data_IF_939531885383
#
_entry.id   IF_939531885383
#
_cell.length_a   1.000
_cell.length_b   1.000
_cell.length_c   1.000
_cell.angle_alpha   90.00
_cell.angle_beta   90.00
_cell.angle_gamma   90.00
#
_symmetry.space_group_name_H-M   'P 1'
#
loop_
_entity.id
_entity.type
_entity.pdbx_description
1 polymer ?
#
# COMPACT_ATOMS: atom_id res chain seq x y z
N UNK A 1 32.27 -7.78 8.49
CA UNK A 1 31.35 -8.66 7.19
C UNK A 1 30.17 -7.45 6.44
N UNK A 2 30.89 -7.17 5.32
CA UNK A 2 29.74 -6.50 4.82
C UNK A 2 28.69 -7.29 4.67
N UNK A 3 27.55 -7.00 5.19
CA UNK A 3 25.70 -7.58 5.05
C UNK A 3 25.37 -6.94 3.84
N UNK A 4 25.86 -8.14 2.40
CA UNK A 4 25.18 -7.88 1.42
C UNK A 4 23.18 -7.26 1.45
N UNK A 5 23.60 -6.14 1.00
CA UNK A 5 21.86 -5.92 0.77
C UNK A 5 21.22 -6.75 -0.06
N UNK A 6 20.05 -7.37 0.46
CA UNK A 6 18.86 -7.79 -0.55
C UNK A 6 18.42 -7.20 -1.57
N UNK A 7 18.88 -7.47 -2.71
CA UNK A 7 17.73 -7.33 -3.86
C UNK A 7 16.47 -7.17 -3.76
N UNK A 8 15.34 -6.15 -4.24
CA UNK A 8 14.14 -6.68 -4.72
C UNK A 8 14.03 -5.91 -6.15
N UNK A 9 12.94 -6.67 -6.42
CA UNK A 9 12.67 -6.47 -8.01
C UNK A 9 11.38 -5.89 -8.01
N UNK A 10 11.49 -4.56 -8.82
CA UNK A 10 10.56 -3.47 -9.03
C UNK A 10 9.34 -4.35 -9.61
N UNK A 11 9.51 -5.58 -10.05
CA UNK A 11 8.54 -6.43 -11.08
C UNK A 11 8.78 -5.66 -12.50
N UNK A 12 9.50 -4.75 -13.11
CA UNK A 12 10.20 -4.34 -14.16
C UNK A 12 11.49 -4.37 -14.61
N UNK A 13 12.10 -5.84 -15.34
CA UNK A 13 12.94 -6.40 -15.39
C UNK A 13 14.12 -5.02 -16.23
N UNK A 14 13.92 -4.05 -16.64
CA UNK A 14 14.23 -2.92 -17.55
C UNK A 14 14.52 -1.96 -16.46
N UNK A 15 13.89 -1.86 -15.57
CA UNK A 15 14.29 -0.69 -14.70
C UNK A 15 15.08 -1.55 -13.58
N UNK A 16 14.88 -2.56 -12.93
CA UNK A 16 15.79 -2.84 -12.20
C UNK A 16 17.20 -3.12 -12.87
N UNK A 17 17.29 -3.22 -14.28
CA UNK A 17 18.59 -3.14 -15.18
C UNK A 17 19.15 -2.00 -14.97
N UNK A 18 18.48 -0.62 -15.26
CA UNK A 18 18.53 0.19 -14.83
C UNK A 18 19.26 1.11 -13.75
N UNK A 19 18.38 0.33 -12.34
CA UNK A 19 18.33 1.23 -10.98
C UNK A 19 19.78 0.25 -10.62
N UNK A 20 20.10 -1.25 -11.08
CA UNK A 20 21.06 -2.22 -10.24
C UNK A 20 19.95 -2.65 -9.45
N UNK A 21 18.96 -3.17 -9.44
CA UNK A 21 17.83 -3.66 -8.11
C UNK A 21 17.28 -2.28 -7.19
N UNK A 22 15.93 -2.67 -6.42
CA UNK A 22 15.98 -2.18 -5.13
C UNK A 22 16.92 -2.68 -3.69
N UNK A 23 17.04 -2.34 -2.56
CA UNK A 23 17.70 -2.78 -1.35
C UNK A 23 16.22 -3.02 -0.44
N UNK A 24 16.20 -3.87 0.48
CA UNK A 24 15.31 -3.74 1.48
C UNK A 24 15.85 -2.43 2.20
N UNK A 25 14.72 -1.86 2.34
CA UNK A 25 14.76 -0.52 3.21
C UNK A 25 14.75 0.94 2.02
N UNK A 26 14.65 0.57 0.45
CA UNK A 26 14.45 1.51 0.16
C UNK A 26 13.18 2.06 0.44
N UNK A 27 13.20 3.53 -0.06
CA UNK A 27 11.62 4.35 -0.59
C UNK A 27 11.61 4.93 -2.00
N UNK A 28 10.75 4.59 -2.31
CA UNK A 28 10.73 5.01 -3.83
C UNK A 28 9.43 5.89 -4.40
N UNK A 29 9.31 6.44 -4.64
CA UNK A 29 8.36 8.03 -4.87
C UNK A 29 8.31 7.94 -6.53
N UNK A 30 7.05 7.52 -7.08
CA UNK A 30 6.66 7.80 -8.19
C UNK A 30 5.95 9.28 -8.30
N UNK A 31 6.34 10.11 -9.52
CA UNK A 31 6.34 11.53 -9.74
C UNK A 31 5.90 10.99 -11.15
N UNK A 32 4.07 10.75 -11.56
CA UNK A 32 3.67 11.14 -12.73
C UNK A 32 2.53 12.52 -12.89
N UNK A 33 2.97 13.02 -13.91
CA UNK A 33 2.18 14.24 -14.50
C UNK A 33 1.08 13.85 -15.13
N UNK A 34 0.99 13.24 -15.81
CA UNK A 34 -0.04 12.65 -16.84
C UNK A 34 -0.67 11.35 -15.82
N UNK A 35 -1.06 11.23 -14.83
CA UNK A 35 -1.75 9.95 -13.76
C UNK A 35 -1.64 8.58 -14.67
N UNK A 36 -1.22 8.30 -15.18
CA UNK A 36 -1.20 6.89 -15.87
C UNK A 36 -0.05 6.01 -15.86
N UNK A 37 1.08 6.31 -15.49
CA UNK A 37 2.02 5.27 -15.24
C UNK A 37 2.42 4.85 -13.94
N UNK A 38 2.16 5.50 -13.01
CA UNK A 38 2.44 5.23 -11.19
C UNK A 38 1.85 3.95 -11.07
N UNK A 39 0.28 3.82 -11.58
CA UNK A 39 -0.51 2.26 -11.30
C UNK A 39 0.61 1.13 -11.81
N UNK A 40 1.04 1.61 -13.21
CA UNK A 40 1.25 0.42 -14.09
C UNK A 40 2.95 -0.09 -12.64
N UNK A 41 3.41 0.23 -11.92
CA UNK A 41 4.72 0.36 -10.94
C UNK A 41 3.98 -0.73 -10.16
N UNK A 42 2.75 0.22 -9.74
CA UNK A 42 2.19 -0.27 -8.37
C UNK A 42 1.69 -2.14 -8.43
N UNK A 43 1.22 -1.75 -9.51
CA UNK A 43 0.58 -3.75 -10.08
C UNK A 43 1.33 -4.55 -10.54
N UNK A 44 2.74 -3.88 -11.15
CA UNK A 44 4.32 -5.08 -11.33
C UNK A 44 4.84 -5.24 -10.11
N UNK A 45 5.04 -4.33 -9.18
CA UNK A 45 5.47 -4.92 -7.55
C UNK A 45 4.70 -5.57 -6.91
N UNK A 46 3.13 -5.61 -7.40
CA UNK A 46 2.27 -6.35 -6.48
C UNK A 46 2.27 -7.98 -6.89
N UNK A 47 2.43 -7.69 -8.83
CA UNK A 47 2.73 -9.09 -9.16
C UNK A 47 4.15 -9.67 -8.78
N UNK A 48 5.69 -8.80 -8.77
CA UNK A 48 6.57 -9.32 -8.42
C UNK A 48 6.48 -9.99 -6.81
N UNK A 49 5.66 -9.30 -5.70
CA UNK A 49 5.81 -9.55 -3.99
C UNK A 49 4.74 -10.86 -4.55
N UNK A 50 3.66 -10.98 -5.25
CA UNK A 50 2.51 -12.53 -5.70
C UNK A 50 3.75 -13.37 -6.26
N UNK A 51 4.78 -13.65 -7.07
CA UNK A 51 5.36 -14.36 -7.79
C UNK A 51 6.03 -14.69 -6.45
N UNK A 52 7.14 -13.80 -6.09
CA UNK A 52 8.00 -14.25 -4.72
C UNK A 52 7.40 -14.63 -3.66
N UNK A 53 6.18 -14.76 -3.18
CA UNK A 53 5.03 -14.95 -1.97
C UNK A 53 6.04 -14.08 -0.86
N UNK A 54 5.71 -12.91 -1.49
CA UNK A 54 6.30 -12.07 -0.36
C UNK A 54 5.41 -11.42 0.56
N UNK A 55 5.07 -10.96 1.73
CA UNK A 55 3.72 -10.09 2.21
C UNK A 55 3.55 -8.23 1.67
N UNK A 56 2.72 -8.13 1.17
CA UNK A 56 2.30 -6.72 0.48
C UNK A 56 1.11 -5.84 1.30
N UNK A 57 1.48 -5.13 2.09
CA UNK A 57 0.70 -4.10 2.46
C UNK A 57 0.23 -2.89 1.06
N UNK A 58 -0.71 -2.55 1.27
CA UNK A 58 -1.17 -2.19 0.42
C UNK A 58 -2.20 -0.77 0.68
N UNK A 59 -1.62 0.46 0.95
CA UNK A 59 -2.93 1.50 1.69
C UNK A 59 -2.78 2.07 0.53
N UNK A 60 -4.50 2.41 0.94
CA UNK A 60 -5.41 2.94 0.01
C UNK A 60 -5.89 4.22 0.47
N UNK A 61 -6.33 5.22 0.00
CA UNK A 61 -6.07 7.07 0.30
C UNK A 61 -7.24 7.04 -0.86
N UNK A 62 -7.17 7.17 -1.91
CA UNK A 62 -8.18 7.46 -3.26
C UNK A 62 -8.88 6.38 -3.95
N UNK A 63 -8.91 5.49 -2.79
CA UNK A 63 -9.73 4.14 -4.00
C UNK A 63 -10.40 3.35 -3.37
N UNK A 64 -11.82 2.97 -3.45
CA UNK A 64 -12.70 2.33 -2.54
C UNK A 64 -12.35 0.87 -2.87
N UNK A 65 -12.33 -0.05 -1.70
CA UNK A 65 -11.69 -1.57 -1.73
C UNK A 65 -12.20 -2.03 -2.97
N UNK A 66 -14.22 -1.96 -3.28
CA UNK A 66 -14.11 -2.11 -4.42
C UNK A 66 -13.73 -1.80 -6.22
N UNK A 67 -13.50 -0.60 -6.02
CA UNK A 67 -12.54 -0.03 -7.48
C UNK A 67 -11.38 -0.44 -7.29
N UNK A 68 -10.34 -0.77 -6.08
CA UNK A 68 -8.97 -1.45 -6.30
C UNK A 68 -9.02 -3.17 -6.47
N UNK A 69 -10.14 -3.75 -5.76
CA UNK A 69 -10.05 -5.20 -6.17
C UNK A 69 -10.44 -5.51 -7.89
N UNK A 70 -11.48 -4.89 -8.46
CA UNK A 70 -11.45 -4.85 -9.89
C UNK A 70 -10.26 -4.54 -10.48
N UNK A 71 -9.76 -3.22 -10.05
CA UNK A 71 -8.37 -3.31 -10.79
C UNK A 71 -7.39 -3.96 -10.77
N UNK A 72 -6.87 -4.42 -9.94
CA UNK A 72 -5.80 -5.43 -9.25
C UNK A 72 -6.49 -6.93 -9.92
N UNK A 73 -7.70 -6.93 -10.07
CA UNK A 73 -8.16 -8.33 -10.85
C UNK A 73 -7.63 -9.63 -10.02
N UNK A 74 -7.46 -10.64 -10.45
CA UNK A 74 -6.42 -11.63 -10.13
C UNK A 74 -5.47 -11.71 -9.23
N UNK A 75 -4.89 -10.78 -9.15
CA UNK A 75 -3.63 -10.38 -8.12
C UNK A 75 -4.25 -10.17 -7.07
N UNK A 76 -5.55 -9.56 -6.70
CA UNK A 76 -6.48 -9.36 -5.55
C UNK A 76 -6.42 -10.51 -4.54
N UNK A 77 -6.71 -11.72 -5.15
CA UNK A 77 -6.87 -12.82 -4.94
C UNK A 77 -5.75 -13.28 -4.08
N UNK A 78 -4.21 -12.84 -3.81
CA UNK A 78 -3.13 -13.08 -3.16
C UNK A 78 -3.22 -12.97 -1.85
N UNK A 79 -2.88 -14.54 -0.94
CA UNK A 79 -3.28 -14.64 0.58
C UNK A 79 -1.91 -13.52 0.90
N UNK A 80 -0.67 -12.87 -0.06
CA UNK A 80 0.51 -12.24 0.70
C UNK A 80 -0.05 -11.09 0.24
N UNK A 81 -1.40 -10.39 -0.07
CA UNK A 81 -1.90 -8.85 0.06
C UNK A 81 -2.78 -8.30 0.89
N UNK A 82 -2.12 -7.63 1.62
CA UNK A 82 -3.06 -6.99 2.46
C UNK A 82 -3.37 -5.55 1.86
N UNK A 83 -5.07 -4.88 1.87
CA UNK A 83 -5.16 -3.97 2.23
C UNK A 83 -5.66 -3.39 2.98
N UNK A 84 -5.14 -1.76 3.61
CA UNK A 84 -5.53 -0.95 4.13
C UNK A 84 -6.13 -0.20 3.48
N UNK A 85 -7.72 -0.12 3.84
CA UNK A 85 -8.30 0.77 3.76
C UNK A 85 -8.76 1.59 4.35
N UNK A 86 -8.42 2.95 4.12
CA UNK A 86 -7.90 4.77 4.03
C UNK A 86 -8.94 5.67 3.62
N UNK A 87 -9.49 4.84 2.48
CA UNK A 87 -10.44 5.61 1.72
C UNK A 87 -12.22 5.70 1.98
N UNK A 88 -12.51 4.68 2.79
CA UNK A 88 -13.80 4.59 3.05
C UNK A 88 -14.19 5.33 4.37
N UNK A 89 -13.08 5.39 5.00
CA UNK A 89 -13.61 6.09 6.55
C UNK A 89 -12.76 7.83 6.15
N UNK A 90 -11.92 8.04 5.45
CA UNK A 90 -11.61 8.86 5.04
C UNK A 90 -12.23 9.79 3.82
N UNK A 91 -11.58 9.83 2.64
CA UNK A 91 -12.32 10.56 1.32
C UNK A 91 -13.81 9.91 1.50
N UNK A 92 -14.01 8.71 1.33
CA UNK A 92 -15.27 8.42 1.12
C UNK A 92 -16.26 8.90 2.24
N UNK A 93 -16.44 9.70 3.20
CA UNK A 93 -17.06 10.06 4.32
C UNK A 93 -17.94 8.88 5.50
N UNK A 94 -17.42 7.71 4.93
CA UNK A 94 -18.11 6.87 5.79
C UNK A 94 -20.03 6.69 5.04
N UNK A 95 -19.51 6.79 3.85
CA UNK A 95 -20.74 6.77 3.17
C UNK A 95 -21.43 5.45 3.38
N UNK A 96 -22.96 5.02 3.48
CA UNK A 96 -23.49 3.85 3.40
C UNK A 96 -22.75 3.04 1.92
N UNK A 97 -22.56 3.53 0.99
CA UNK A 97 -22.45 2.66 -0.38
C UNK A 97 -20.86 2.11 0.08
N UNK A 98 -20.00 2.67 0.65
CA UNK A 98 -18.76 1.68 0.49
C UNK A 98 -18.69 0.98 2.07
N UNK A 99 -19.28 1.10 2.52
CA UNK A 99 -19.95 0.66 4.10
C UNK A 99 -20.58 -1.20 3.64
N UNK A 100 -21.61 -0.92 2.70
CA UNK A 100 -22.44 -1.89 2.44
C UNK A 100 -21.16 -3.17 1.72
N UNK A 101 -20.18 -2.59 1.02
CA UNK A 101 -19.21 -3.31 0.17
C UNK A 101 -18.74 -4.54 1.47
N UNK A 102 -18.19 -4.12 2.62
CA UNK A 102 -18.18 -5.32 4.07
C UNK A 102 -19.29 -6.04 4.59
N UNK A 103 -20.76 -5.14 3.97
CA UNK A 103 -21.53 -6.04 4.53
C UNK A 103 -22.05 -7.30 3.69
N UNK A 104 -21.79 -7.03 2.82
CA UNK A 104 -21.83 -7.68 1.20
C UNK A 104 -20.76 -9.05 1.54
N UNK A 105 -19.45 -8.72 1.62
CA UNK A 105 -18.62 -9.27 1.38
C UNK A 105 -17.66 -10.17 2.46
N UNK A 106 -17.86 -8.82 3.39
CA UNK A 106 -16.93 -9.64 4.46
C UNK A 106 -16.71 -10.75 5.01
N UNK A 107 -17.46 -12.02 4.67
CA UNK A 107 -17.92 -13.50 5.07
C UNK A 107 -16.82 -14.35 4.19
N UNK A 108 -16.81 -14.03 2.75
CA UNK A 108 -16.49 -14.65 1.39
C UNK A 108 -15.20 -14.09 0.91
N UNK A 109 -14.13 -13.46 1.39
CA UNK A 109 -13.39 -12.76 0.65
C UNK A 109 -12.48 -13.33 1.05
N UNK A 110 -11.31 -14.27 0.31
CA UNK A 110 -9.79 -14.65 0.19
C UNK A 110 -9.32 -13.63 0.88
N UNK A 111 -9.58 -11.95 1.03
CA UNK A 111 -8.33 -11.28 0.94
C UNK A 111 -8.41 -10.22 2.42
N UNK A 112 -7.48 -9.93 2.88
CA UNK A 112 -7.38 -9.21 4.36
C UNK A 112 -7.36 -7.73 3.13
N UNK A 113 -9.12 -7.34 3.97
CA UNK A 113 -8.87 -5.58 3.81
C UNK A 113 -9.31 -5.64 5.35
N UNK A 114 -8.38 -4.75 5.64
CA UNK A 114 -8.64 -3.48 7.40
C UNK A 114 -8.78 -2.19 7.05
N UNK A 115 -10.28 -1.73 7.52
CA UNK A 115 -10.70 -0.98 7.61
C UNK A 115 -10.04 0.06 8.39
N UNK A 116 -9.04 0.97 8.27
CA UNK A 116 -9.11 1.92 9.29
C UNK A 116 -9.91 3.06 9.91
N UNK A 117 -9.69 3.29 11.06
CA UNK A 117 -11.24 3.68 12.12
C UNK A 117 -11.30 5.19 11.92
N UNK A 118 -9.90 5.94 11.85
CA UNK A 118 -10.17 7.02 11.54
C UNK A 118 -8.70 7.30 10.60
N UNK A 119 -8.66 6.91 9.44
CA UNK A 119 -7.20 7.49 8.45
C UNK A 119 -7.34 8.81 8.71
N UNK A 120 -8.14 9.91 9.11
CA UNK A 120 -7.95 11.63 8.90
C UNK A 120 -6.70 11.69 10.15
N UNK A 121 -6.64 10.75 11.17
CA UNK A 121 -5.44 10.92 12.32
C UNK A 121 -4.14 10.25 11.50
N UNK A 122 -2.66 10.61 11.28
CA UNK A 122 -1.78 9.64 10.60
C UNK A 122 -1.50 8.48 11.52
N UNK A 123 -1.78 8.99 13.03
CA UNK A 123 -1.08 8.16 13.84
C UNK A 123 -1.78 6.69 13.77
N UNK A 124 -3.16 6.65 13.76
CA UNK A 124 -3.81 5.24 13.60
C UNK A 124 -3.28 4.59 12.47
N UNK A 125 -3.52 5.52 11.42
CA UNK A 125 -2.82 4.82 9.58
C UNK A 125 -1.56 4.17 10.39
N UNK A 126 -0.76 4.88 11.23
CA UNK A 126 0.92 4.17 11.63
C UNK A 126 0.69 3.03 12.34
N UNK A 127 -0.24 3.14 13.17
CA UNK A 127 -0.50 2.14 14.59
C UNK A 127 -0.93 0.98 13.39
N UNK A 128 -2.09 0.97 12.43
CA UNK A 128 -2.45 -0.31 11.64
C UNK A 128 -1.26 -0.54 10.92
N UNK A 129 -0.33 0.16 10.13
CA UNK A 129 0.51 -0.58 9.59
C UNK A 129 1.42 -1.17 10.54
N UNK A 130 2.02 -1.07 11.38
CA UNK A 130 2.79 -0.90 12.72
C UNK A 130 2.43 -3.10 13.03
N UNK A 131 0.88 -2.67 13.51
CA UNK A 131 0.31 -4.16 13.70
C UNK A 131 0.80 -4.91 12.80
N UNK A 132 0.51 -4.58 11.22
CA UNK A 132 0.26 -5.41 10.39
C UNK A 132 1.72 -5.88 9.95
N UNK A 133 2.65 -4.92 9.81
CA UNK A 133 3.93 -5.21 10.08
C UNK A 133 4.95 -6.43 11.11
N UNK A 134 4.26 -6.27 12.28
CA UNK A 134 4.76 -7.30 13.36
C UNK A 134 4.08 -8.70 13.00
N UNK A 135 2.73 -8.76 12.64
CA UNK A 135 2.49 -10.50 12.31
C UNK A 135 2.73 -10.99 11.05
N UNK A 136 3.84 -9.87 10.30
CA UNK A 136 4.11 -10.67 9.45
C UNK A 136 5.45 -11.01 9.62
N UNK A 137 6.12 -11.94 8.04
CA UNK A 137 7.53 -12.32 8.57
C UNK A 137 8.25 -11.40 7.55
N UNK A 138 9.67 -11.13 8.11
CA UNK A 138 10.63 -10.10 7.40
C UNK A 138 10.36 -10.00 5.94
N UNK A 139 10.65 -8.66 5.86
CA UNK A 139 10.34 -8.41 4.31
C UNK A 139 9.07 -7.62 3.91
N UNK A 140 8.31 -7.15 4.25
CA UNK A 140 7.44 -6.36 3.84
C UNK A 140 6.98 -5.36 3.05
N UNK A 141 6.64 -5.71 2.07
CA UNK A 141 6.66 -4.22 1.20
C UNK A 141 4.83 -3.48 1.20
N UNK A 142 5.77 -2.27 1.35
CA UNK A 142 4.50 -1.56 1.29
C UNK A 142 4.10 -0.47 0.17
N UNK A 143 3.08 -0.02 -0.36
CA UNK A 143 3.12 0.46 -1.40
C UNK A 143 1.71 1.63 -0.99
N UNK A 144 1.93 2.51 -0.85
CA UNK A 144 0.97 3.61 -0.87
C UNK A 144 0.55 4.44 -1.91
N UNK A 145 -0.88 4.24 -2.01
CA UNK A 145 -1.80 4.77 -3.32
C UNK A 145 -2.86 5.52 -2.46
N UNK A 146 -2.47 7.34 -2.55
CA UNK A 146 -1.53 8.09 -3.28
C UNK A 146 -0.94 9.05 -1.74
N UNK A 147 -0.05 9.64 -2.34
CA UNK A 147 0.96 10.54 -1.45
C UNK A 147 -0.32 11.87 -1.53
N UNK A 148 -0.21 12.17 -2.82
CA UNK A 148 -1.59 13.10 -2.96
C UNK A 148 -3.10 13.08 -2.23
N UNK A 149 -3.52 12.14 -2.43
CA UNK A 149 -4.40 11.40 -1.29
C UNK A 149 -4.66 11.39 0.44
N UNK A 150 -3.46 11.17 0.40
CA UNK A 150 -2.68 11.52 1.95
C UNK A 150 -2.61 13.04 2.31
N UNK A 151 -2.16 13.59 1.84
CA UNK A 151 -1.90 14.85 1.79
C UNK A 151 -3.40 15.63 1.88
N UNK A 152 -4.32 15.50 1.23
CA UNK A 152 -5.53 16.01 1.22
C UNK A 152 -5.76 15.25 2.08
N UNK A 153 -6.03 14.28 2.85
CA UNK A 153 -6.86 14.18 3.54
C UNK A 153 -6.07 14.32 5.18
N UNK A 154 -4.92 14.74 5.25
CA UNK A 154 -4.56 15.02 5.84
C UNK A 154 -4.12 16.75 6.16
N UNK A 155 -4.71 17.33 5.58
CA UNK A 155 -4.36 18.81 5.44
C UNK A 155 -3.66 19.26 5.07
N UNK A 156 -2.23 18.76 4.40
CA UNK A 156 -1.20 19.35 3.56
C UNK A 156 -0.09 18.15 3.79
N UNK A 157 1.00 18.99 3.35
CA UNK A 157 2.34 18.38 2.63
C UNK A 157 3.37 17.94 4.26
N UNK A 158 3.19 18.70 5.04
CA UNK A 158 4.07 18.69 6.72
C UNK A 158 3.50 17.17 7.10
N UNK A 159 2.19 17.04 6.91
CA UNK A 159 1.94 16.44 8.16
C UNK A 159 2.16 14.56 7.39
N UNK A 160 2.16 14.93 5.82
CA UNK A 160 2.45 13.28 5.34
C UNK A 160 3.96 13.53 5.35
N UNK A 161 4.77 14.01 5.23
CA UNK A 161 6.61 14.76 5.38
C UNK A 161 6.62 14.02 7.10
N UNK A 162 5.92 14.54 7.92
CA UNK A 162 6.20 14.28 9.01
C UNK A 162 6.28 12.63 9.73
N UNK A 163 4.88 12.38 8.79
CA UNK A 163 4.45 10.42 8.64
C UNK A 163 6.09 10.14 8.03
N UNK A 164 6.46 9.98 6.71
CA UNK A 164 7.39 9.48 6.48
C UNK A 164 8.58 9.46 7.37
N UNK A 165 9.01 10.71 7.74
CA UNK A 165 10.39 11.05 8.98
C UNK A 165 10.07 10.28 9.63
N UNK A 166 9.17 9.75 10.39
CA UNK A 166 8.96 8.82 11.79
C UNK A 166 8.52 7.03 11.08
N UNK A 167 8.11 7.25 10.10
CA UNK A 167 7.83 5.65 9.32
C UNK A 167 8.89 4.81 9.26
N UNK A 168 9.86 5.40 8.19
CA UNK A 168 10.51 4.76 7.09
C UNK A 168 11.70 4.29 8.65
N UNK A 169 12.13 4.73 9.18
CA UNK A 169 13.80 4.18 9.86
C UNK A 169 12.93 3.15 10.62
N UNK A 170 11.53 3.11 10.78
CA UNK A 170 11.01 1.92 11.88
C UNK A 170 10.18 0.78 10.73
N UNK A 171 10.24 0.81 9.71
CA UNK A 171 9.93 -0.14 8.63
C UNK A 171 10.75 -0.63 8.03
#
# INVERSE_FOLDING_TARGET
MVSQKKHISTGIKQLDQLLGGLYVGDNVIWYDDAGSLASIFCTNLIQASYDQKRPLIYVSFDRSPKNLLEKLGPLAQSQHLTILDCFTRGKGDGSEIFNKFYEKNGARWPYQIIKVNDPAQPDQVMEAIYHLHKTMQDNVRLVFESLTGMQDLWGGEEHARKFYSHSCPRL
#
